data_IF_486421190010
#
_entry.id   IF_486421190010
#
_cell.length_a   1.000
_cell.length_b   1.000
_cell.length_c   1.000
_cell.angle_alpha   90.00
_cell.angle_beta   90.00
_cell.angle_gamma   90.00
#
_symmetry.space_group_name_H-M   'P 1'
#
loop_
_entity.id
_entity.type
_entity.pdbx_description
1 polymer ?
#
# COMPACT_ATOMS: atom_id res chain seq x y z
N UNK A 1 -9.14 -9.38 -4.39
CA UNK A 1 -8.50 -8.65 -5.17
C UNK A 1 -7.57 -7.64 -4.13
N UNK A 2 -6.59 -8.04 -4.33
CA UNK A 2 -5.08 -7.56 -4.01
C UNK A 2 -4.46 -6.09 -4.11
N UNK A 3 -5.20 -5.00 -3.11
CA UNK A 3 -4.19 -4.10 -3.75
C UNK A 3 -3.07 -3.38 -3.71
N UNK A 4 -2.79 -3.68 -5.06
CA UNK A 4 -0.98 -3.07 -5.09
C UNK A 4 -0.34 -2.06 -5.25
N UNK A 5 0.08 -1.40 -4.41
CA UNK A 5 -0.39 -0.40 -3.94
C UNK A 5 1.22 -0.26 -3.30
N UNK A 6 1.48 -1.48 -2.85
CA UNK A 6 3.00 -1.80 -2.30
C UNK A 6 3.58 -3.47 -2.49
N UNK A 7 5.04 -2.99 -2.02
CA UNK A 7 5.81 -4.60 -2.10
C UNK A 7 6.41 -5.09 -1.45
N UNK A 8 6.44 -6.12 -1.44
CA UNK A 8 7.74 -6.83 -0.16
C UNK A 8 8.65 -7.64 -0.85
N UNK A 9 9.95 -7.32 -0.65
CA UNK A 9 11.17 -7.98 -1.36
C UNK A 9 11.38 -9.68 -0.91
N UNK A 10 10.28 -9.91 0.18
CA UNK A 10 10.42 -11.27 1.03
C UNK A 10 9.46 -12.02 0.08
N UNK A 11 7.93 -11.57 -0.28
CA UNK A 11 7.66 -12.13 -1.04
C UNK A 11 7.46 -12.64 -2.63
N UNK A 12 7.07 -13.83 -3.16
CA UNK A 12 7.82 -14.12 -4.65
C UNK A 12 6.73 -13.32 -5.53
N UNK A 13 5.75 -13.29 -4.91
CA UNK A 13 4.77 -12.04 -5.87
C UNK A 13 5.52 -10.68 -5.82
N UNK A 14 6.25 -10.22 -5.42
CA UNK A 14 7.01 -8.81 -4.93
C UNK A 14 5.63 -8.19 -4.11
N UNK A 15 4.35 -8.77 -3.79
CA UNK A 15 3.27 -8.28 -2.99
C UNK A 15 3.46 -8.16 -1.48
N UNK A 16 2.47 -6.49 -0.85
CA UNK A 16 2.31 -6.37 0.19
C UNK A 16 0.79 -6.75 0.26
N UNK A 17 0.09 -7.85 0.51
CA UNK A 17 -0.80 -7.87 0.93
C UNK A 17 -1.36 -7.69 2.45
N UNK A 18 -0.38 -7.72 3.91
CA UNK A 18 -0.50 -7.38 4.92
C UNK A 18 -1.10 -5.73 4.95
N UNK A 19 0.35 -5.05 4.35
CA UNK A 19 0.33 -3.42 3.95
C UNK A 19 -1.32 -3.12 3.72
N UNK A 20 -2.20 -3.47 2.51
CA UNK A 20 -2.53 -3.13 1.94
C UNK A 20 -3.83 -3.40 2.37
N UNK A 21 -4.60 -4.57 3.38
CA UNK A 21 -5.66 -4.90 4.05
C UNK A 21 -5.59 -4.62 5.42
N UNK A 22 -4.42 -4.20 5.62
CA UNK A 22 -4.74 -3.05 7.10
C UNK A 22 -5.24 -1.57 6.71
N UNK A 23 -4.65 -1.12 5.54
CA UNK A 23 -5.16 0.18 5.12
C UNK A 23 -6.93 0.51 4.49
N UNK A 24 -7.25 -0.93 4.19
CA UNK A 24 -8.00 -0.87 3.46
C UNK A 24 -9.43 -1.01 4.70
N UNK A 25 -8.88 -1.85 5.84
CA UNK A 25 -9.85 -2.42 7.01
C UNK A 25 -9.91 -1.07 7.69
N UNK A 26 -8.45 -0.26 7.87
CA UNK A 26 -8.66 1.28 8.75
C UNK A 26 -9.80 2.13 7.95
N UNK A 27 -9.93 2.08 6.51
CA UNK A 27 -10.80 2.86 5.99
C UNK A 27 -12.32 2.57 6.05
N UNK A 28 -12.52 1.04 6.46
CA UNK A 28 -13.92 0.40 6.83
C UNK A 28 -14.13 0.89 7.90
N UNK A 29 -13.28 0.83 9.05
CA UNK A 29 -13.10 1.24 10.92
C UNK A 29 -14.10 2.97 10.49
N UNK A 30 -12.75 3.86 9.91
CA UNK A 30 -13.27 5.14 10.10
C UNK A 30 -14.23 5.28 9.09
N UNK A 31 -15.05 5.00 8.31
CA UNK A 31 -16.19 5.00 7.66
C UNK A 31 -17.45 4.50 8.71
N UNK A 32 -17.20 3.65 9.99
CA UNK A 32 -18.23 3.21 10.16
C UNK A 32 -18.80 1.96 9.80
N UNK A 33 -17.90 1.41 8.99
CA UNK A 33 -19.25 0.20 7.74
C UNK A 33 -18.20 -1.19 8.07
N UNK A 34 -17.72 -1.49 9.36
CA UNK A 34 -16.80 -2.75 9.71
C UNK A 34 -17.98 -3.92 9.72
N UNK A 35 -18.93 -3.76 9.59
CA UNK A 35 -19.81 -4.86 9.41
C UNK A 35 -19.61 -5.45 7.49
N UNK A 36 -19.31 -4.60 6.68
CA UNK A 36 -18.86 -5.36 5.51
C UNK A 36 -18.59 -6.41 5.05
N UNK A 37 -19.19 -7.56 4.44
CA UNK A 37 -18.55 -8.48 4.24
C UNK A 37 -17.27 -7.87 3.78
N UNK A 38 -16.27 -7.06 3.08
CA UNK A 38 -14.87 -7.03 3.08
C UNK A 38 -13.90 -6.62 4.00
N UNK A 39 -14.62 -6.03 5.11
CA UNK A 39 -13.97 -5.46 6.36
C UNK A 39 -13.86 -6.20 7.30
N UNK A 40 -15.11 -7.71 7.24
CA UNK A 40 -15.50 -8.52 8.36
C UNK A 40 -13.86 -9.81 7.38
N UNK A 41 -13.70 -10.04 6.27
CA UNK A 41 -13.26 -10.91 5.28
C UNK A 41 -11.28 -10.61 5.97
N UNK A 42 -11.22 -8.92 5.37
CA UNK A 42 -9.77 -8.38 5.82
C UNK A 42 -9.41 -8.50 7.34
N UNK A 43 -10.39 -8.05 8.14
CA UNK A 43 -10.00 -8.54 9.54
C UNK A 43 -9.66 -9.94 10.18
N UNK A 44 -10.32 -11.09 9.46
CA UNK A 44 -10.15 -12.26 9.40
C UNK A 44 -9.35 -12.80 8.65
N UNK A 45 -8.07 -11.69 7.42
CA UNK A 45 -6.99 -12.47 7.31
C UNK A 45 -6.03 -12.27 7.78
N UNK A 46 -6.16 -10.90 8.29
CA UNK A 46 -4.89 -10.13 9.15
C UNK A 46 -5.03 -11.46 10.43
N UNK A 47 -5.53 -12.15 11.06
CA UNK A 47 -5.59 -12.76 12.40
C UNK A 47 -5.22 -13.91 11.75
N UNK A 48 -5.26 -14.73 10.53
CA UNK A 48 -4.85 -15.92 10.26
C UNK A 48 -3.50 -15.89 9.35
N UNK A 49 -3.05 -14.57 9.31
CA UNK A 49 -1.61 -14.65 8.80
C UNK A 49 -0.57 -14.23 9.71
N UNK A 50 -0.71 -13.94 11.21
CA UNK A 50 0.03 -13.68 12.08
C UNK A 50 0.72 -14.70 12.21
N UNK A 51 1.98 -14.40 12.22
CA UNK A 51 3.44 -15.20 12.71
C UNK A 51 3.72 -15.99 13.86
N UNK A 52 3.87 -17.24 13.88
CA UNK A 52 4.27 -17.39 15.36
C UNK A 52 5.20 -17.01 16.46
N UNK A 53 5.82 -15.77 15.76
CA UNK A 53 6.19 -14.92 16.61
C UNK A 53 5.51 -13.73 17.32
N UNK A 54 4.69 -13.65 16.73
CA UNK A 54 3.69 -12.49 17.24
C UNK A 54 3.76 -11.06 16.32
N UNK A 55 4.19 -11.54 15.48
CA UNK A 55 4.54 -10.47 14.30
C UNK A 55 3.88 -10.41 12.86
N UNK A 56 3.71 -9.89 12.25
CA UNK A 56 3.18 -9.59 10.85
C UNK A 56 4.17 -9.18 9.64
N UNK A 57 4.66 -10.03 8.49
CA UNK A 57 5.50 -9.84 7.36
C UNK A 57 4.42 -8.93 6.26
N UNK A 58 4.73 -8.94 4.91
CA UNK A 58 4.23 -8.27 3.56
C UNK A 58 3.16 -9.04 3.65
N UNK A 59 3.49 -11.33 3.67
CA UNK A 59 2.31 -11.90 3.20
C UNK A 59 2.65 -13.20 3.67
N UNK A 60 1.65 -14.53 3.93
CA UNK A 60 1.86 -15.22 4.72
C UNK A 60 3.31 -16.06 5.09
N UNK A 61 4.27 -16.49 6.20
CA UNK A 61 5.39 -16.99 5.62
C UNK A 61 6.14 -15.80 5.55
N UNK A 62 6.43 -14.57 5.20
CA UNK A 62 7.34 -13.49 4.77
C UNK A 62 7.74 -13.15 6.47
N UNK A 63 8.90 -12.82 6.35
CA UNK A 63 9.69 -12.36 8.12
C UNK A 63 9.04 -11.34 8.57
N UNK A 64 8.45 -11.11 10.01
CA UNK A 64 8.16 -10.14 10.85
C UNK A 64 8.85 -9.50 10.81
N UNK A 65 8.19 -7.90 10.41
CA UNK A 65 8.84 -5.96 10.57
C UNK A 65 7.89 -5.23 11.37
N UNK A 66 9.02 -4.34 11.69
CA UNK A 66 7.85 -3.70 12.53
C UNK A 66 6.69 -3.08 11.75
N UNK A 67 6.91 -2.62 10.77
CA UNK A 67 6.27 -1.75 9.58
C UNK A 67 4.81 -2.77 9.20
N UNK A 68 4.93 -4.07 8.76
CA UNK A 68 4.03 -4.62 8.76
C UNK A 68 3.18 -5.18 10.18
N UNK A 69 3.69 -5.25 11.02
CA UNK A 69 3.67 -5.84 12.30
C UNK A 69 2.64 -4.57 13.05
N UNK A 70 3.19 -3.02 12.96
CA UNK A 70 2.63 -1.66 13.52
C UNK A 70 0.86 -1.92 13.05
N UNK A 71 1.05 -1.81 11.39
CA UNK A 71 -0.38 -1.52 10.29
C UNK A 71 -1.08 -2.55 10.87
N UNK A 72 -0.56 -4.03 10.99
CA UNK A 72 -1.66 -5.20 11.15
C UNK A 72 -2.36 -4.86 12.38
N UNK A 73 -1.77 -4.83 13.57
CA UNK A 73 -2.10 -4.62 14.96
C UNK A 73 -3.18 -3.42 14.82
N UNK A 74 -2.66 -2.19 14.53
CA UNK A 74 -3.50 -0.84 14.09
C UNK A 74 -5.16 -0.94 13.59
N UNK A 75 -5.12 -2.05 12.44
CA UNK A 75 -5.83 -2.68 11.84
C UNK A 75 -7.63 -3.03 12.56
N UNK A 76 -6.34 -3.90 13.70
CA UNK A 76 -6.84 -5.30 14.36
C UNK A 76 -7.55 -4.48 15.68
N UNK A 77 -7.29 -3.54 16.13
CA UNK A 77 -7.81 -2.79 17.57
C UNK A 77 -9.17 -2.28 17.35
N UNK A 78 -9.65 -2.84 16.22
CA UNK A 78 -11.44 -2.08 16.02
C UNK A 78 -12.20 -3.39 16.26
N UNK A 79 -10.98 -4.51 16.38
CA UNK A 79 -12.38 -6.15 16.09
C UNK A 79 -12.05 -6.30 17.76
N UNK A 80 -12.80 -7.39 18.16
CA UNK A 80 -12.97 -8.01 19.55
C UNK A 80 -12.19 -9.11 19.29
N UNK A 81 -12.79 -9.68 18.49
CA UNK A 81 -12.18 -11.50 17.88
C UNK A 81 -10.88 -11.06 17.98
N UNK A 82 -10.12 -10.22 17.69
CA UNK A 82 -8.71 -9.96 17.55
C UNK A 82 -7.78 -9.69 19.13
N UNK A 83 -8.35 -9.50 19.76
CA UNK A 83 -7.46 -9.47 21.15
C UNK A 83 -6.58 -9.91 21.25
N UNK A 84 -6.02 -11.66 21.11
CA UNK A 84 -5.29 -12.09 21.35
C UNK A 84 -4.15 -12.11 20.86
N UNK A 85 -4.34 -11.83 18.85
CA UNK A 85 -3.53 -11.18 17.85
C UNK A 85 -2.69 -9.49 18.56
N UNK A 86 -3.64 -8.86 18.63
CA UNK A 86 -3.53 -8.16 18.79
C UNK A 86 -2.32 -7.49 20.53
N UNK A 87 -2.40 -8.68 21.10
CA UNK A 87 -1.95 -8.87 21.79
C UNK A 87 0.07 -9.59 22.02
N UNK A 88 0.03 -10.12 21.32
CA UNK A 88 0.85 -10.77 20.91
C UNK A 88 1.44 -9.66 19.87
N UNK A 89 1.16 -9.05 18.66
CA UNK A 89 1.72 -8.40 18.36
C UNK A 89 2.38 -7.05 19.32
N UNK A 90 1.53 -6.48 20.15
CA UNK A 90 2.37 -5.89 21.28
C UNK A 90 3.38 -6.06 21.54
N UNK A 91 3.34 -7.07 22.54
CA UNK A 91 4.00 -8.02 22.84
C UNK A 91 5.64 -8.06 21.47
N UNK A 92 5.53 -8.22 20.59
CA UNK A 92 6.12 -8.38 19.80
C UNK A 92 7.53 -7.16 19.48
N UNK A 93 6.17 -6.39 19.77
CA UNK A 93 6.11 -4.79 19.13
C UNK A 93 7.09 -3.80 20.54
N UNK A 94 6.50 -4.37 21.60
CA UNK A 94 7.43 -4.12 22.84
C UNK A 94 8.97 -4.48 23.10
N UNK A 95 9.58 -5.83 22.84
CA UNK A 95 10.52 -6.54 22.48
C UNK A 95 11.46 -5.56 21.77
N UNK A 96 11.05 -5.19 20.25
CA UNK A 96 11.83 -4.26 19.38
C UNK A 96 11.77 -2.61 19.53
N UNK A 97 11.20 -2.51 20.75
CA UNK A 97 11.36 -1.31 21.52
C UNK A 97 12.86 -1.47 22.57
N UNK A 98 12.37 -2.17 23.29
CA UNK A 98 12.96 -2.82 24.63
C UNK A 98 14.78 -3.05 24.04
N UNK A 99 14.77 -3.68 23.10
CA UNK A 99 16.15 -4.18 21.92
C UNK A 99 16.67 -3.23 20.95
N UNK A 100 15.96 -2.17 21.01
CA UNK A 100 16.35 -0.86 20.32
C UNK A 100 15.98 -1.42 18.89
N UNK A 101 15.99 -2.17 18.34
CA UNK A 101 16.08 -2.74 16.64
C UNK A 101 14.60 -2.24 16.03
N UNK A 102 13.73 -1.84 16.64
CA UNK A 102 12.13 -0.67 16.24
C UNK A 102 13.22 -0.01 15.19
N UNK A 103 14.07 0.61 15.18
CA UNK A 103 14.59 1.67 14.88
C UNK A 103 15.54 1.45 13.21
N UNK A 104 15.40 -0.07 12.96
CA UNK A 104 16.23 -0.82 11.90
C UNK A 104 14.71 -1.19 10.78
N UNK A 105 14.83 0.26 9.90
CA UNK A 105 13.88 0.03 9.07
C UNK A 105 13.99 -1.15 7.81
N UNK A 106 12.78 -1.76 7.64
CA UNK A 106 12.50 -3.07 6.35
C UNK A 106 11.63 -2.13 5.40
N UNK A 107 12.31 -2.55 3.74
CA UNK A 107 11.76 -1.96 2.86
C UNK A 107 10.36 -2.54 2.63
N UNK A 108 8.87 -1.61 2.82
CA UNK A 108 7.69 -2.19 2.90
C UNK A 108 7.09 -1.44 0.98
N UNK A 109 8.14 -1.10 0.64
CA UNK A 109 7.60 -0.88 -1.10
C UNK A 109 8.73 -0.82 -1.98
N UNK A 110 7.74 -1.71 -2.77
CA UNK A 110 8.69 -1.84 -4.21
C UNK A 110 8.36 -0.37 -5.28
N UNK A 111 9.17 0.57 -5.55
CA UNK A 111 8.46 1.82 -5.89
C UNK A 111 9.14 1.58 -7.41
N UNK A 112 8.38 1.70 -8.66
CA UNK A 112 8.59 1.35 -9.97
C UNK A 112 9.76 2.08 -10.45
N UNK A 113 11.03 1.32 -11.01
CA UNK A 113 11.80 1.92 -11.93
C UNK A 113 11.60 1.81 -12.95
N UNK A 114 10.79 2.82 -13.30
CA UNK A 114 10.76 3.29 -15.14
C UNK A 114 9.18 3.54 -15.60
N UNK A 115 8.65 4.06 -15.42
CA UNK A 115 7.14 4.37 -16.04
C UNK A 115 7.50 5.59 -17.18
N UNK A 116 7.08 5.36 -18.68
CA UNK A 116 6.70 6.18 -19.34
C UNK A 116 5.46 6.52 -19.97
N UNK A 117 4.97 7.22 -20.32
CA UNK A 117 3.44 7.69 -20.79
C UNK A 117 3.63 8.70 -21.52
N UNK A 118 2.64 8.65 -22.51
CA UNK A 118 2.58 9.32 -23.26
C UNK A 118 0.67 9.78 -23.67
N UNK A 119 0.34 10.46 -24.15
CA UNK A 119 -0.77 10.85 -24.37
C UNK A 119 -1.21 10.84 -25.95
N UNK A 120 -2.42 10.17 -26.36
CA UNK A 120 -2.71 10.48 -27.63
C UNK A 120 -3.35 11.59 -28.33
N UNK A 121 -3.45 12.77 -27.39
CA UNK A 121 -4.35 14.08 -27.70
C UNK A 121 -2.96 14.48 -28.21
N UNK A 122 -2.06 14.67 -27.62
CA UNK A 122 -0.81 15.51 -27.50
C UNK A 122 0.00 15.96 -28.83
N UNK A 123 0.03 14.77 -29.98
CA UNK A 123 0.12 15.15 -31.82
C UNK A 123 -0.24 15.79 -32.04
N UNK A 124 -1.81 15.46 -31.79
CA UNK A 124 -2.91 16.37 -32.41
C UNK A 124 -2.89 17.64 -32.61
N UNK A 125 -3.06 17.98 -30.82
CA UNK A 125 -3.34 19.52 -30.39
C UNK A 125 -1.94 20.30 -30.77
N UNK A 126 -0.86 19.62 -30.44
CA UNK A 126 0.26 20.31 -30.87
C UNK A 126 0.59 20.49 -32.29
N UNK A 127 0.35 19.46 -33.55
CA UNK A 127 0.37 20.02 -34.60
C UNK A 127 -0.45 20.98 -35.51
N UNK A 128 -1.78 20.70 -34.63
CA UNK A 128 -2.58 21.72 -35.23
C UNK A 128 -2.57 22.84 -34.65
N UNK A 129 -1.99 23.27 -33.77
CA UNK A 129 -1.95 24.36 -33.42
C UNK A 129 -0.63 25.11 -33.67
N UNK A 130 0.48 24.52 -34.34
CA UNK A 130 1.95 24.77 -35.16
C UNK A 130 1.24 25.33 -36.39
N UNK A 131 0.26 24.39 -37.17
CA UNK A 131 0.44 24.45 -38.56
C UNK A 131 -0.72 25.84 -38.77
N UNK A 132 -1.26 26.15 -37.63
CA UNK A 132 -2.15 27.61 -37.65
C UNK A 132 -1.15 28.74 -37.44
N UNK A 133 -0.58 28.92 -36.80
CA UNK A 133 0.52 29.72 -36.42
C UNK A 133 1.41 29.95 -37.56
N UNK A 134 1.73 29.27 -38.37
CA UNK A 134 2.68 29.46 -39.41
C UNK A 134 1.56 29.88 -41.31
N UNK A 135 0.25 29.74 -40.85
CA UNK A 135 -0.54 30.40 -41.67
C UNK A 135 -0.64 31.56 -41.15
N UNK A 136 -0.54 32.16 -40.05
CA UNK A 136 -1.18 33.48 -39.68
C UNK A 136 0.02 34.53 -39.51
N UNK A 137 1.48 33.77 -39.51
CA UNK A 137 2.69 34.36 -40.02
C UNK A 137 3.36 34.61 -41.41
N UNK A 138 2.80 33.46 -42.41
CA UNK A 138 3.01 33.71 -43.63
C UNK A 138 2.32 34.97 -44.66
N UNK A 139 0.99 35.04 -43.64
CA UNK A 139 -0.31 36.49 -44.11
C UNK A 139 0.77 37.83 -43.60
N UNK A 140 1.41 37.68 -42.53
CA UNK A 140 2.47 38.83 -42.24
C UNK A 140 3.43 39.01 -42.85
N UNK A 141 4.03 38.27 -43.85
CA UNK A 141 5.09 38.80 -44.69
C UNK A 141 4.37 39.09 -45.76
N UNK A 142 3.49 38.82 -46.63
CA UNK A 142 2.54 39.21 -47.63
C UNK A 142 1.95 40.81 -48.02
N UNK A 143 2.52 41.41 -46.73
CA UNK A 143 1.83 42.85 -46.60
C UNK A 143 3.51 43.81 -46.51
#
# INVERSE_FOLDING_TARGET
WLPLWFGNQHDPEEANPTYGTAKVVAAYRDLGRLEALPARDGLRWLRTTQNDDGGWGGAVGTPSTVEETALAMDALLCDPESLDSVQQGLDWLIQRVENDSWTSPNPIGFYFAKLWYFEDLYPVIWTVAALRRALQSSRLVKE
#
